data_IF_513035157054
#
_entry.id   IF_513035157054
#
_cell.length_a   1.000
_cell.length_b   1.000
_cell.length_c   1.000
_cell.angle_alpha   90.00
_cell.angle_beta   90.00
_cell.angle_gamma   90.00
#
_symmetry.space_group_name_H-M   'P 1'
#
loop_
_entity.id
_entity.type
_entity.pdbx_description
1 polymer ?
#
# COMPACT_ATOMS: atom_id res chain seq x y z
N UNK A 1 -43.22 -19.37 -29.61
CA UNK A 1 -41.59 -19.74 -30.04
C UNK A 1 -41.53 -18.16 -30.04
N UNK A 2 -40.07 -17.86 -29.85
CA UNK A 2 -38.88 -18.64 -28.86
C UNK A 2 -38.47 -18.16 -27.52
N UNK A 3 -39.00 -19.27 -26.67
CA UNK A 3 -38.14 -19.05 -25.07
C UNK A 3 -36.61 -18.94 -24.94
N UNK A 4 -36.31 -18.57 -24.14
CA UNK A 4 -34.87 -18.56 -22.90
C UNK A 4 -33.98 -19.13 -23.80
N UNK A 5 -32.91 -17.92 -24.14
CA UNK A 5 -31.42 -17.63 -23.79
C UNK A 5 -31.10 -18.20 -22.59
N UNK A 6 -30.65 -20.01 -22.12
CA UNK A 6 -30.18 -20.42 -20.96
C UNK A 6 -28.98 -19.23 -20.75
N UNK A 7 -28.94 -18.11 -19.50
CA UNK A 7 -28.09 -17.32 -18.66
C UNK A 7 -26.97 -18.79 -18.31
N UNK A 8 -25.94 -18.77 -19.17
CA UNK A 8 -24.69 -19.32 -18.71
C UNK A 8 -24.21 -18.67 -17.57
N UNK A 9 -24.28 -19.74 -16.03
CA UNK A 9 -24.05 -19.11 -14.98
C UNK A 9 -22.27 -18.94 -14.94
N UNK A 10 -22.15 -18.20 -14.48
CA UNK A 10 -20.30 -17.75 -14.36
C UNK A 10 -20.03 -19.48 -13.12
N UNK A 11 -20.88 -19.92 -12.25
CA UNK A 11 -20.43 -20.86 -11.28
C UNK A 11 -20.17 -21.99 -12.09
N UNK A 12 -20.54 -22.32 -13.54
CA UNK A 12 -20.36 -23.20 -14.62
C UNK A 12 -18.41 -23.44 -15.06
N UNK A 13 -18.22 -22.04 -15.60
CA UNK A 13 -17.12 -21.96 -16.03
C UNK A 13 -16.20 -21.79 -15.16
N UNK A 14 -16.52 -21.59 -13.49
CA UNK A 14 -15.65 -21.28 -12.79
C UNK A 14 -14.64 -23.03 -11.93
N UNK A 15 -16.10 -24.10 -11.63
CA UNK A 15 -15.84 -25.06 -11.23
C UNK A 15 -16.33 -25.93 -12.43
N UNK A 16 -15.51 -26.30 -13.03
CA UNK A 16 -15.59 -26.78 -14.16
C UNK A 16 -15.85 -28.11 -13.96
N UNK A 17 -17.40 -28.58 -14.54
CA UNK A 17 -18.02 -29.98 -14.51
C UNK A 17 -17.70 -31.17 -15.12
N UNK A 18 -17.28 -31.40 -13.85
CA UNK A 18 -16.77 -33.30 -14.06
C UNK A 18 -18.06 -33.60 -14.34
N UNK A 19 -17.87 -33.80 -15.80
CA UNK A 19 -18.84 -35.11 -16.27
C UNK A 19 -17.36 -36.00 -17.14
N UNK A 20 -17.23 -36.92 -16.36
CA UNK A 20 -16.38 -38.36 -17.42
C UNK A 20 -15.38 -38.32 -17.84
N UNK A 21 -14.60 -38.64 -17.33
CA UNK A 21 -13.38 -40.22 -17.78
C UNK A 21 -12.96 -40.82 -16.88
N UNK A 22 -14.08 -42.02 -16.29
CA UNK A 22 -13.76 -43.55 -15.75
C UNK A 22 -12.64 -43.83 -16.88
N UNK A 23 -11.34 -43.94 -16.54
CA UNK A 23 -10.55 -45.19 -16.49
C UNK A 23 -8.75 -45.38 -16.35
N UNK A 24 -8.98 -46.30 -15.16
CA UNK A 24 -7.45 -46.95 -15.27
C UNK A 24 -6.09 -46.17 -14.53
N UNK A 25 -5.46 -46.49 -13.52
CA UNK A 25 -4.66 -47.33 -13.10
C UNK A 25 -3.59 -46.53 -12.65
N UNK A 26 -3.03 -46.51 -11.53
CA UNK A 26 -2.27 -46.23 -10.83
C UNK A 26 -0.65 -45.45 -11.07
N UNK A 27 -0.65 -44.46 -10.26
CA UNK A 27 0.23 -43.79 -9.64
C UNK A 27 0.79 -42.28 -8.79
N UNK A 28 1.08 -43.21 -7.63
CA UNK A 28 2.02 -42.35 -6.67
C UNK A 28 0.74 -41.63 -5.80
N UNK A 29 1.46 -42.70 -4.49
CA UNK A 29 1.24 -41.54 -2.78
C UNK A 29 1.86 -40.16 -2.52
N UNK A 30 1.88 -39.24 -3.31
CA UNK A 30 2.41 -38.18 -3.45
C UNK A 30 1.64 -36.92 -3.60
N UNK A 31 0.30 -36.93 -4.28
CA UNK A 31 -0.37 -35.99 -5.04
C UNK A 31 -1.46 -35.30 -3.60
N UNK A 32 -1.64 -36.67 -2.73
CA UNK A 32 -2.81 -35.96 -1.02
C UNK A 32 -2.30 -35.58 -0.34
N UNK A 33 -0.74 -35.10 -0.30
CA UNK A 33 0.00 -34.44 0.71
C UNK A 33 0.12 -33.08 0.56
N UNK A 34 0.18 -32.34 -0.66
CA UNK A 34 0.40 -31.22 -1.23
C UNK A 34 -1.58 -30.98 -1.21
N UNK A 35 -2.56 -31.50 -1.65
CA UNK A 35 -3.90 -30.97 -1.64
C UNK A 35 -4.27 -30.59 -0.04
N UNK A 36 -3.69 -31.81 0.75
CA UNK A 36 -3.97 -31.49 2.39
C UNK A 36 -3.37 -30.00 3.01
N UNK A 37 -2.06 -29.66 2.43
CA UNK A 37 -1.60 -28.09 2.85
C UNK A 37 -2.71 -27.07 2.83
N UNK A 38 -3.19 -26.95 1.28
CA UNK A 38 -3.29 -25.36 0.74
C UNK A 38 -4.58 -25.67 2.36
N UNK A 39 -5.60 -26.31 1.96
CA UNK A 39 -7.22 -26.80 3.12
C UNK A 39 -7.00 -26.53 4.06
N UNK A 40 -5.82 -26.62 4.90
CA UNK A 40 -4.91 -26.28 6.07
C UNK A 40 -4.83 -24.62 6.70
N UNK A 41 -4.14 -24.02 5.03
CA UNK A 41 -3.93 -22.50 5.51
C UNK A 41 -4.86 -21.95 5.41
N UNK A 42 -6.03 -22.10 4.74
CA UNK A 42 -7.18 -21.27 4.54
C UNK A 42 -7.78 -20.47 5.71
N UNK A 43 -8.14 -21.42 6.64
CA UNK A 43 -8.77 -21.29 8.03
C UNK A 43 -7.78 -20.30 8.88
N UNK A 44 -6.27 -20.06 8.75
CA UNK A 44 -5.59 -19.68 9.65
C UNK A 44 -5.72 -18.18 9.60
N UNK A 45 -5.98 -17.56 8.72
CA UNK A 45 -5.39 -16.08 8.23
C UNK A 45 -7.28 -15.87 8.63
N UNK A 46 -7.94 -15.55 9.74
CA UNK A 46 -9.06 -14.55 10.13
C UNK A 46 -8.44 -13.29 10.40
N UNK A 47 -8.02 -12.29 9.64
CA UNK A 47 -7.88 -10.95 9.25
C UNK A 47 -8.59 -10.24 10.54
N UNK A 48 -7.71 -9.64 11.25
CA UNK A 48 -7.67 -8.97 12.45
C UNK A 48 -9.33 -8.10 12.49
N UNK A 49 -10.06 -8.21 13.16
CA UNK A 49 -11.61 -7.79 13.41
C UNK A 49 -11.23 -6.16 13.15
N UNK A 50 -12.61 -5.71 13.36
CA UNK A 50 -12.46 -3.69 13.42
C UNK A 50 -12.23 -3.75 14.36
N UNK A 51 -12.50 -4.11 15.52
CA UNK A 51 -12.32 -3.78 16.92
C UNK A 51 -11.26 -4.19 17.49
N UNK A 52 -10.83 -5.50 16.98
CA UNK A 52 -9.15 -5.33 17.12
C UNK A 52 -7.98 -4.69 16.58
N UNK A 53 -8.50 -3.82 15.60
CA UNK A 53 -7.68 -2.74 14.84
C UNK A 53 -7.88 -1.33 15.63
N UNK A 54 -9.13 -1.64 16.03
CA UNK A 54 -9.08 0.11 17.03
C UNK A 54 -8.42 -0.09 18.15
N UNK A 55 -8.35 -1.30 18.98
CA UNK A 55 -8.18 -1.39 19.73
C UNK A 55 -6.07 -1.21 19.73
N UNK A 56 -5.67 -2.03 19.15
CA UNK A 56 -4.44 -1.85 18.47
C UNK A 56 -3.54 -0.71 18.62
N UNK A 57 -4.97 -0.04 17.62
CA UNK A 57 -4.29 1.47 16.97
C UNK A 57 -4.45 2.05 18.21
N UNK A 58 -5.17 2.66 19.32
CA UNK A 58 -5.33 3.21 20.72
C UNK A 58 -4.59 2.56 21.60
N UNK A 59 -4.12 1.56 21.63
CA UNK A 59 -2.98 1.11 22.17
C UNK A 59 -1.24 2.12 22.38
N UNK A 60 -1.27 2.03 20.58
CA UNK A 60 -0.07 2.52 20.31
C UNK A 60 -0.54 4.31 20.89
N UNK A 61 -1.60 4.87 19.93
CA UNK A 61 -1.48 6.32 19.95
C UNK A 61 -1.75 6.53 21.73
N UNK A 62 -2.47 5.97 22.46
CA UNK A 62 -2.47 6.41 24.17
C UNK A 62 -1.16 6.00 24.72
N UNK A 63 -0.79 5.37 24.46
CA UNK A 63 0.93 5.28 24.92
C UNK A 63 2.23 5.70 24.74
N UNK A 64 1.88 6.70 23.20
CA UNK A 64 3.04 7.03 22.61
C UNK A 64 4.14 5.92 22.13
N UNK A 65 3.67 5.01 21.85
CA UNK A 65 5.07 3.89 21.43
C UNK A 65 5.35 3.89 20.11
N UNK A 66 6.88 3.74 19.72
CA UNK A 66 6.93 3.66 18.61
C UNK A 66 7.00 1.66 18.22
N UNK A 67 6.45 1.82 16.99
CA UNK A 67 5.93 0.46 16.11
C UNK A 67 7.49 -0.06 15.91
N UNK A 68 7.68 -1.09 17.48
CA UNK A 68 8.65 -1.88 16.93
C UNK A 68 8.35 -3.08 17.16
N UNK A 69 9.18 -4.34 16.25
CA UNK A 69 8.01 -6.04 17.24
C UNK A 69 8.04 -6.15 18.44
N UNK A 70 9.52 -5.62 19.15
CA UNK A 70 9.04 -5.76 21.04
C UNK A 70 7.64 -5.41 21.55
N UNK A 71 7.26 -3.94 21.06
CA UNK A 71 6.16 -3.20 21.87
C UNK A 71 5.40 -3.77 21.03
N UNK A 72 5.21 -4.58 19.50
CA UNK A 72 3.78 -4.94 18.91
C UNK A 72 4.00 -6.20 19.76
N UNK A 73 4.75 -7.09 20.10
CA UNK A 73 4.81 -8.07 20.76
C UNK A 73 4.00 -8.12 22.27
N UNK A 74 4.48 -6.66 23.19
CA UNK A 74 3.79 -6.53 24.00
C UNK A 74 2.48 -6.06 23.99
N UNK A 75 1.85 -5.20 23.09
CA UNK A 75 0.86 -4.87 22.52
C UNK A 75 -0.34 -6.00 22.25
N UNK A 76 0.51 -7.04 21.34
CA UNK A 76 -1.04 -8.16 21.19
C UNK A 76 -0.90 -9.32 22.19
N UNK A 77 0.28 -9.22 23.58
CA UNK A 77 0.14 -9.84 24.40
C UNK A 77 -0.93 -9.11 25.47
N UNK A 78 -0.98 -8.25 25.56
CA UNK A 78 -1.62 -7.23 26.34
C UNK A 78 -3.36 -6.97 26.03
N UNK A 79 -3.25 -7.23 24.46
CA UNK A 79 -5.07 -7.13 24.18
C UNK A 79 -5.47 -8.28 23.61
N UNK A 80 -4.83 -9.52 23.72
CA UNK A 80 -5.06 -10.99 23.54
C UNK A 80 -5.38 -11.35 21.95
N UNK A 81 -4.39 -10.88 21.19
CA UNK A 81 -4.59 -10.80 19.93
C UNK A 81 -3.30 -11.31 19.44
N UNK A 82 -3.09 -12.08 18.02
CA UNK A 82 -2.24 -12.45 17.67
C UNK A 82 -1.01 -12.04 17.25
N UNK A 83 0.06 -12.03 17.96
CA UNK A 83 1.03 -11.47 17.47
C UNK A 83 1.74 -11.29 16.02
N UNK A 84 1.50 -11.88 14.90
CA UNK A 84 1.81 -12.17 13.84
C UNK A 84 0.81 -11.44 12.71
N UNK A 85 -0.07 -11.65 12.79
CA UNK A 85 -1.63 -10.64 12.40
C UNK A 85 -1.22 -8.90 12.76
N UNK A 86 -0.53 -8.75 14.14
CA UNK A 86 -0.61 -7.33 14.34
C UNK A 86 0.73 -6.89 13.77
N UNK A 87 2.04 -7.35 13.41
CA UNK A 87 2.76 -7.32 12.83
C UNK A 87 2.65 -7.31 11.31
N UNK A 88 1.72 -7.98 10.70
CA UNK A 88 1.61 -7.51 9.67
C UNK A 88 0.34 -6.77 8.57
N UNK A 89 -0.21 -6.10 10.20
CA UNK A 89 -1.24 -5.04 9.55
C UNK A 89 -0.70 -3.68 10.14
N UNK A 90 0.16 -3.53 10.98
CA UNK A 90 0.90 -2.50 11.56
C UNK A 90 2.35 -2.53 10.26
N UNK A 91 3.08 -3.15 9.94
CA UNK A 91 3.81 -3.02 8.98
C UNK A 91 3.26 -2.60 7.58
N UNK A 92 2.28 -3.11 7.08
CA UNK A 92 1.36 -2.80 5.55
C UNK A 92 0.67 -1.49 5.98
N UNK A 93 0.10 -1.12 7.12
CA UNK A 93 -0.24 0.38 7.26
C UNK A 93 0.94 1.58 7.31
N UNK A 94 2.05 1.18 7.78
CA UNK A 94 3.04 1.81 7.68
C UNK A 94 3.72 2.15 6.37
N UNK A 95 3.67 0.88 5.97
CA UNK A 95 4.25 0.93 4.05
C UNK A 95 3.89 1.85 3.28
N UNK A 96 2.57 2.03 3.70
CA UNK A 96 1.40 2.82 2.93
C UNK A 96 1.35 3.58 2.91
N UNK A 97 1.53 3.98 4.22
CA UNK A 97 1.41 5.87 4.97
C UNK A 97 2.97 6.08 4.42
N UNK A 98 3.93 5.69 4.59
CA UNK A 98 5.68 6.01 4.09
C UNK A 98 5.20 6.16 2.50
N UNK A 99 5.25 5.32 1.81
CA UNK A 99 5.06 5.65 0.30
C UNK A 99 4.16 6.71 0.21
N UNK A 100 2.90 7.36 0.56
CA UNK A 100 1.98 8.38 0.50
C UNK A 100 2.82 9.56 1.15
N UNK A 101 3.60 9.42 2.23
CA UNK A 101 5.12 10.40 2.55
C UNK A 101 5.80 10.88 1.70
N UNK A 102 6.99 10.02 1.43
CA UNK A 102 7.49 10.23 0.34
C UNK A 102 7.03 10.98 -0.77
N UNK A 103 6.01 10.81 -1.03
CA UNK A 103 5.45 11.27 -2.66
C UNK A 103 4.61 12.26 -2.52
N UNK A 104 4.43 12.73 -1.08
CA UNK A 104 4.41 14.32 -1.08
C UNK A 104 5.77 14.95 -0.78
N UNK A 105 6.30 14.62 0.10
CA UNK A 105 7.62 15.05 0.24
C UNK A 105 8.44 15.17 -0.96
N UNK A 106 8.11 14.18 -2.23
CA UNK A 106 8.78 14.74 -3.28
C UNK A 106 8.23 15.69 -4.12
N UNK A 107 6.84 16.17 -4.11
CA UNK A 107 6.09 16.98 -4.73
C UNK A 107 6.94 18.51 -3.82
N UNK A 108 6.79 18.71 -2.56
CA UNK A 108 7.27 20.02 -1.55
C UNK A 108 8.87 19.96 -2.34
N UNK A 109 9.89 19.36 -2.58
CA UNK A 109 11.15 19.48 -2.98
C UNK A 109 10.84 20.11 -4.44
N UNK A 110 10.06 19.32 -5.23
CA UNK A 110 10.00 19.91 -6.66
C UNK A 110 9.49 21.39 -6.66
N UNK A 111 8.30 21.79 -5.72
CA UNK A 111 7.86 23.52 -5.68
C UNK A 111 8.78 23.93 -5.62
N UNK A 112 9.78 23.51 -4.16
CA UNK A 112 10.73 24.52 -3.59
C UNK A 112 12.05 24.63 -4.59
N UNK A 113 12.30 23.53 -5.73
CA UNK A 113 12.63 23.85 -6.16
C UNK A 113 12.38 25.16 -7.97
N UNK A 114 11.16 24.71 -8.06
CA UNK A 114 10.24 26.14 -8.71
C UNK A 114 10.32 27.27 -8.19
N UNK A 115 9.99 27.60 -7.10
CA UNK A 115 10.39 28.94 -6.21
C UNK A 115 11.97 29.26 -6.14
N UNK A 116 12.82 28.54 -6.05
CA UNK A 116 14.68 28.76 -6.16
C UNK A 116 14.82 29.44 -7.68
N UNK A 117 14.35 28.75 -8.70
CA UNK A 117 14.14 28.87 -9.76
C UNK A 117 13.78 30.58 -10.40
N UNK A 118 12.38 30.75 -9.65
CA UNK A 118 11.87 32.06 -9.84
C UNK A 118 12.65 33.09 -9.28
N UNK A 119 12.91 32.75 -7.97
CA UNK A 119 13.76 33.51 -7.41
C UNK A 119 14.84 33.84 -7.64
N UNK A 120 15.52 33.47 -8.64
CA UNK A 120 16.89 33.72 -9.59
C UNK A 120 16.43 34.05 -10.84
N UNK A 121 15.87 33.65 -11.33
CA UNK A 121 15.10 34.78 -12.38
C UNK A 121 14.73 36.09 -12.19
N UNK A 122 14.41 36.43 -11.01
CA UNK A 122 13.50 37.71 -10.48
C UNK A 122 14.82 38.43 -10.12
N UNK A 123 15.91 37.72 -9.60
CA UNK A 123 17.37 38.53 -9.42
C UNK A 123 18.28 38.82 -10.21
N UNK A 124 17.81 37.76 -11.40
CA UNK A 124 18.30 38.07 -13.09
C UNK A 124 18.18 39.51 -13.24
N UNK A 125 16.23 39.16 -13.45
CA UNK A 125 16.18 40.76 -14.61
C UNK A 125 16.59 41.96 -13.30
N UNK A 126 16.55 41.70 -11.75
CA UNK A 126 16.69 43.25 -11.42
C UNK A 126 18.28 43.54 -11.40
N UNK A 127 18.91 42.42 -11.83
CA UNK A 127 20.39 42.87 -11.96
C UNK A 127 20.69 43.57 -13.87
N UNK A 128 19.70 42.99 -14.43
CA UNK A 128 19.59 43.64 -16.12
C UNK A 128 19.47 44.99 -16.10
N UNK A 129 18.20 44.85 -15.16
CA UNK A 129 17.50 46.69 -14.95
C UNK A 129 18.16 47.87 -14.62
N UNK A 130 19.58 46.93 -13.38
CA UNK A 130 20.62 47.70 -13.04
C UNK A 130 21.56 48.41 -13.82
N UNK A 131 21.84 47.52 -14.83
CA UNK A 131 22.56 47.39 -15.33
C UNK A 131 21.78 48.13 -16.40
N UNK A 132 21.01 48.09 -17.34
CA UNK A 132 20.20 48.82 -18.11
C UNK A 132 20.37 50.67 -17.51
N UNK A 133 20.08 50.73 -16.60
CA UNK A 133 20.25 52.56 -15.90
C UNK A 133 21.52 52.82 -15.90
N UNK A 134 22.57 51.73 -15.40
CA UNK A 134 23.43 52.45 -15.56
C UNK A 134 24.70 52.49 -16.74
N UNK A 135 24.47 51.85 -18.01
CA UNK A 135 24.95 51.83 -18.97
C UNK A 135 23.88 52.71 -19.77
N UNK A 136 22.84 53.25 -19.40
CA UNK A 136 22.16 54.71 -20.27
C UNK A 136 23.29 55.87 -20.05
N UNK A 137 23.91 56.24 -21.05
CA UNK A 137 25.07 57.89 -20.96
C UNK A 137 23.75 58.78 -21.12
N UNK A 138 24.00 59.41 -19.58
CA UNK A 138 23.67 60.68 -19.30
C UNK A 138 23.46 61.92 -20.72
N UNK A 139 22.87 61.83 -21.57
CA UNK A 139 22.77 62.70 -23.06
C UNK A 139 22.09 63.75 -22.77
N UNK A 140 22.83 64.17 -21.78
CA UNK A 140 22.35 65.98 -21.16
C UNK A 140 23.81 66.38 -20.65
N UNK A 141 24.70 66.81 -20.87
CA UNK A 141 25.70 67.58 -21.10
C UNK A 141 26.64 68.01 -22.19
#
# INVERSE_FOLDING_TARGET
MFDSIDDIRLSDILFGSDIDASHCSKVSKKKEEEKSMWKKNVRHYKILSVDQISALEDFFISKQLPITKTNIKHASKALKIPYQRSVNYLYNKYKKAQENAEDFYHRCIHEFGLIMQNVEKCWEMYLKGCQAYNSTPDSRN
#
